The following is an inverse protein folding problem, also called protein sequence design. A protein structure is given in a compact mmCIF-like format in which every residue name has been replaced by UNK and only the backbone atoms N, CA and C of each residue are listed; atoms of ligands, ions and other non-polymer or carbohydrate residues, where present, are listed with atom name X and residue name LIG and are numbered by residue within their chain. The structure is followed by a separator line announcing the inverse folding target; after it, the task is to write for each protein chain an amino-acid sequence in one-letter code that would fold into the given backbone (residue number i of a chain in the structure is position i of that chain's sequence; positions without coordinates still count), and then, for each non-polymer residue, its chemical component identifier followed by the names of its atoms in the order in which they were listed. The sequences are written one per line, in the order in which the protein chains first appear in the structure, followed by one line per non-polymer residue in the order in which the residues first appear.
data_IF_498303431940
#
_entry.id   IF_498303431940
#
_cell.length_a   1.000
_cell.length_b   1.000
_cell.length_c   1.000
_cell.angle_alpha   90.00
_cell.angle_beta   90.00
_cell.angle_gamma   90.00
#
_symmetry.space_group_name_H-M   'P 1'
#
loop_
_entity.id
_entity.type
_entity.pdbx_description
1 polymer ?
#
# COMPACT_ATOMS: atom_id res chain seq x y z
N UNK A 1 17.10 -1.00 4.13
CA UNK A 1 17.51 -2.16 3.90
C UNK A 1 18.37 -3.34 3.12
N UNK A 2 17.51 -3.16 2.48
CA UNK A 2 17.73 -4.12 0.71
C UNK A 2 18.79 -3.64 -0.18
N UNK A 3 19.01 -2.50 0.22
CA UNK A 3 19.48 -1.46 -1.13
C UNK A 3 21.08 -1.35 -0.04
N UNK A 4 21.02 -1.29 1.21
CA UNK A 4 22.09 -0.68 2.14
C UNK A 4 23.07 -2.03 2.60
N UNK A 5 22.49 -3.07 2.73
CA UNK A 5 22.86 -4.10 3.12
C UNK A 5 22.41 -5.73 2.15
N UNK A 6 22.52 -5.83 0.86
CA UNK A 6 21.77 -6.94 0.43
C UNK A 6 21.74 -8.15 0.34
N UNK A 7 23.08 -8.65 1.10
CA UNK A 7 24.04 -9.71 1.44
C UNK A 7 23.12 -10.28 2.62
N UNK A 8 22.74 -9.43 3.61
CA UNK A 8 21.65 -9.36 4.47
C UNK A 8 20.19 -9.63 4.48
N UNK A 9 19.66 -10.07 3.02
CA UNK A 9 18.41 -9.73 2.99
C UNK A 9 18.04 -10.96 1.78
N UNK A 10 17.13 -12.30 2.15
CA UNK A 10 17.13 -13.19 1.39
C UNK A 10 16.14 -12.69 0.23
N UNK A 11 15.16 -11.71 0.47
CA UNK A 11 14.36 -11.22 -0.56
C UNK A 11 13.52 -10.43 -0.14
N UNK A 12 12.56 -9.74 -1.10
CA UNK A 12 11.55 -8.43 -0.41
C UNK A 12 10.28 -8.15 -1.24
N UNK A 13 9.72 -8.86 -0.54
CA UNK A 13 8.16 -8.65 -0.79
C UNK A 13 7.33 -7.35 -0.76
N UNK A 14 6.37 -6.92 -2.00
CA UNK A 14 5.82 -6.04 -1.68
C UNK A 14 4.38 -6.16 -2.21
N UNK A 15 3.16 -5.80 -1.34
CA UNK A 15 1.85 -5.79 -1.62
C UNK A 15 1.72 -4.26 -2.41
N UNK A 16 1.54 -4.00 -3.53
CA UNK A 16 1.16 -2.73 -4.20
C UNK A 16 2.32 -1.82 -4.15
N UNK A 17 2.71 -1.18 -5.11
CA UNK A 17 3.62 0.00 -4.68
C UNK A 17 4.82 0.27 -5.51
N UNK A 18 5.02 -0.81 -6.81
CA UNK A 18 5.91 -0.56 -7.70
C UNK A 18 5.21 -0.27 -9.28
N UNK A 19 6.10 0.15 -9.84
CA UNK A 19 5.92 0.05 -11.49
C UNK A 19 4.58 0.96 -11.53
N UNK A 20 4.45 1.78 -10.92
CA UNK A 20 3.20 2.98 -10.91
C UNK A 20 3.63 3.86 -12.26
N UNK A 21 2.97 3.87 -13.41
CA UNK A 21 3.08 5.22 -14.36
C UNK A 21 3.08 6.49 -13.77
N UNK A 22 4.23 7.03 -14.47
CA UNK A 22 4.31 8.30 -14.63
C UNK A 22 3.18 9.55 -15.69
N UNK A 23 3.13 10.67 -15.54
CA UNK A 23 2.65 10.80 -16.94
C UNK A 23 4.12 10.79 -18.26
N UNK A 24 5.14 10.84 -17.60
CA UNK A 24 6.33 10.77 -18.73
C UNK A 24 6.58 9.18 -19.39
N UNK A 25 5.62 8.45 -18.99
CA UNK A 25 5.60 6.66 -19.11
C UNK A 25 4.64 6.92 -20.41
N UNK A 26 3.51 7.87 -20.34
CA UNK A 26 2.10 7.74 -21.21
C UNK A 26 2.45 7.60 -22.93
N UNK A 27 3.75 8.39 -23.13
CA UNK A 27 3.94 7.88 -24.98
C UNK A 27 4.33 6.42 -25.16
N UNK A 28 5.22 5.74 -24.00
CA UNK A 28 5.22 4.51 -24.36
C UNK A 28 4.28 3.48 -24.14
N UNK A 29 3.26 3.52 -23.50
CA UNK A 29 2.51 2.83 -22.88
C UNK A 29 1.31 1.85 -23.91
N UNK A 30 1.23 0.51 -23.48
CA UNK A 30 0.25 -0.03 -24.72
C UNK A 30 -1.26 0.54 -24.17
N UNK A 31 -2.01 0.43 -25.22
CA UNK A 31 -3.68 0.52 -24.99
C UNK A 31 -4.07 0.15 -23.35
N UNK A 32 -3.29 -0.94 -22.99
CA UNK A 32 -4.05 -1.79 -21.62
C UNK A 32 -3.75 -0.91 -20.98
N UNK A 33 -2.15 -1.11 -20.35
CA UNK A 33 -1.59 -0.10 -19.56
C UNK A 33 -2.21 1.39 -19.14
N UNK A 34 -2.37 2.54 -20.41
CA UNK A 34 -3.18 2.80 -20.47
C UNK A 34 -4.55 3.25 -19.26
N UNK A 35 -5.55 2.24 -20.06
CA UNK A 35 -6.77 2.05 -19.36
C UNK A 35 -6.61 1.47 -17.70
N UNK A 36 -5.53 0.58 -17.19
CA UNK A 36 -5.13 0.39 -16.14
C UNK A 36 -4.51 1.77 -15.61
N UNK A 37 -3.87 2.54 -15.48
CA UNK A 37 -3.43 3.95 -15.54
C UNK A 37 -4.85 4.94 -15.51
N UNK A 38 -5.78 4.91 -16.17
CA UNK A 38 -6.61 5.91 -16.51
C UNK A 38 -7.77 5.17 -14.61
N UNK A 39 -7.99 4.05 -14.90
CA UNK A 39 -8.59 3.43 -13.92
C UNK A 39 -8.56 3.99 -12.58
N UNK A 40 -7.03 3.62 -12.42
CA UNK A 40 -6.15 4.39 -11.05
C UNK A 40 -6.25 5.66 -10.64
N UNK A 41 -6.65 6.22 -12.02
CA UNK A 41 -6.59 7.72 -11.58
C UNK A 41 -8.10 8.03 -11.14
N UNK A 42 -8.94 7.58 -11.45
CA UNK A 42 -10.52 7.23 -10.84
C UNK A 42 -10.79 6.93 -9.76
N UNK A 43 -9.71 6.30 -9.17
CA UNK A 43 -10.02 5.66 -7.41
C UNK A 43 -10.23 6.58 -6.23
N UNK A 44 -11.30 6.47 -5.45
CA UNK A 44 -11.43 7.34 -4.23
C UNK A 44 -10.92 7.77 -3.77
N UNK A 45 -9.55 6.89 -3.54
CA UNK A 45 -8.30 7.45 -2.57
C UNK A 45 -7.58 8.07 -3.34
N UNK A 46 -7.22 8.33 -4.47
CA UNK A 46 -6.53 9.78 -5.56
C UNK A 46 -7.66 10.71 -5.41
N UNK A 47 -9.17 10.68 -5.38
CA UNK A 47 -9.89 12.06 -5.34
C UNK A 47 -10.41 12.05 -3.58
N UNK A 48 -10.07 11.40 -2.89
CA UNK A 48 -10.54 11.82 -1.46
C UNK A 48 -9.18 12.91 -0.49
N UNK A 49 -9.44 13.12 0.52
CA UNK A 49 -8.94 13.33 1.65
C UNK A 49 -7.35 13.38 1.23
N UNK A 50 -6.19 14.18 0.69
CA UNK A 50 -4.98 13.59 0.58
C UNK A 50 -4.59 13.46 2.25
N UNK A 51 -4.01 12.18 2.62
CA UNK A 51 -3.54 11.71 4.01
C UNK A 51 -2.10 12.08 3.99
N UNK A 52 -1.46 12.55 2.98
CA UNK A 52 -0.28 12.74 3.19
C UNK A 52 0.31 14.04 3.03
N UNK A 53 -0.53 14.70 2.38
CA UNK A 53 -1.01 16.16 2.21
C UNK A 53 -0.97 16.69 4.20
N UNK A 54 -2.36 15.99 4.41
CA UNK A 54 -2.73 16.49 6.18
C UNK A 54 -1.78 15.58 7.16
N UNK A 55 -1.09 14.59 6.97
CA UNK A 55 -0.59 14.30 8.01
C UNK A 55 1.15 14.79 7.91
N UNK A 56 1.34 15.68 6.53
CA UNK A 56 2.91 15.79 6.64
C UNK A 56 2.61 17.52 7.43
N UNK A 57 1.57 17.93 6.89
CA UNK A 57 1.30 19.28 7.49
C UNK A 57 0.92 19.78 8.78
N UNK A 58 0.10 18.56 9.68
CA UNK A 58 0.02 18.94 10.54
C UNK A 58 -0.68 17.49 11.67
N UNK A 59 0.33 17.06 11.66
CA UNK A 59 0.45 15.65 12.48
C UNK A 59 0.18 15.65 13.78
N UNK A 60 0.43 16.58 14.45
CA UNK A 60 0.26 16.80 15.56
C UNK A 60 -1.31 16.97 15.90
N UNK A 61 -1.85 17.97 15.26
CA UNK A 61 -3.26 18.93 15.46
C UNK A 61 -4.25 17.28 15.14
N UNK A 62 -3.71 16.62 14.27
CA UNK A 62 -4.77 15.58 14.09
C UNK A 62 -4.79 14.04 15.52
N UNK A 63 -3.33 14.27 15.97
CA UNK A 63 -2.89 13.59 17.45
C UNK A 63 -3.89 13.79 18.26
N UNK A 64 -3.86 15.46 18.81
CA UNK A 64 -4.58 15.38 20.21
C UNK A 64 -6.03 15.44 19.38
N UNK A 65 -6.90 15.43 18.66
CA UNK A 65 -7.98 14.91 18.10
C UNK A 65 -8.38 13.44 18.58
N UNK A 66 -7.45 12.44 17.59
CA UNK A 66 -7.87 11.31 17.98
C UNK A 66 -7.02 10.65 19.10
N UNK A 67 -6.63 11.49 20.17
CA UNK A 67 -6.27 10.58 21.50
C UNK A 67 -7.44 11.74 22.68
N UNK A 68 -8.04 12.33 21.94
CA UNK A 68 -9.38 12.86 22.90
C UNK A 68 -10.70 12.36 22.48
N UNK A 69 -10.93 11.85 21.21
CA UNK A 69 -11.31 11.39 20.83
C UNK A 69 -11.73 10.17 20.27
N UNK A 70 -12.24 8.90 20.39
CA UNK A 70 -12.35 7.31 20.46
C UNK A 70 -13.43 7.51 19.01
N UNK A 71 -14.09 8.40 18.85
CA UNK A 71 -15.20 8.92 17.43
C UNK A 71 -14.67 9.50 16.38
N UNK A 72 -13.52 10.15 16.98
CA UNK A 72 -12.53 11.02 15.50
C UNK A 72 -11.25 9.84 15.27
N UNK A 73 -11.27 9.07 15.99
CA UNK A 73 -9.96 7.87 15.25
C UNK A 73 -10.48 7.14 14.44
N UNK A 74 -12.18 6.52 15.19
CA UNK A 74 -13.25 5.26 14.30
C UNK A 74 -13.29 5.97 13.08
N UNK A 75 -13.76 7.35 12.81
CA UNK A 75 -14.68 8.12 11.36
C UNK A 75 -13.29 8.18 10.74
N UNK A 76 -11.71 8.73 11.16
CA UNK A 76 -10.66 8.69 10.04
C UNK A 76 -9.98 7.13 9.69
N UNK A 77 -10.16 6.49 10.50
CA UNK A 77 -9.79 5.04 10.33
C UNK A 77 -10.95 4.41 9.07
N UNK A 78 -12.05 4.64 9.12
CA UNK A 78 -13.55 4.17 8.63
C UNK A 78 -13.44 4.74 6.90
N UNK A 79 -13.25 6.12 7.21
CA UNK A 79 -12.80 6.76 5.79
C UNK A 79 -11.67 6.36 5.13
N UNK A 80 -10.17 5.82 5.76
CA UNK A 80 -9.59 5.82 4.77
C UNK A 80 -9.88 4.00 4.15
N UNK A 81 -9.95 3.51 4.98
CA UNK A 81 -10.67 2.03 4.43
C UNK A 81 -11.29 1.73 3.67
N UNK A 82 -12.59 2.98 4.19
CA UNK A 82 -13.67 2.66 2.57
C UNK A 82 -12.69 3.46 1.44
N UNK A 83 -11.90 4.43 0.65
CA UNK A 83 -11.29 5.23 0.10
C UNK A 83 -10.16 3.85 -0.51
N UNK A 84 -9.89 3.59 0.67
CA UNK A 84 -8.62 2.02 0.09
C UNK A 84 -9.31 0.96 -0.53
N UNK A 85 -10.91 1.12 -0.64
CA UNK A 85 -11.49 -0.31 -0.68
C UNK A 85 -11.60 -0.46 -2.46
N UNK A 86 -10.62 -0.92 -3.35
CA UNK A 86 -10.99 -1.27 -4.62
C UNK A 86 -11.86 -2.08 -4.94
N UNK A 87 -12.37 -2.94 -3.99
CA UNK A 87 -13.08 -3.93 -4.63
C UNK A 87 -14.11 -3.86 -5.07
N UNK A 88 -14.71 -3.16 -5.20
CA UNK A 88 -16.25 -2.75 -5.89
C UNK A 88 -17.48 -3.52 -4.93
N UNK A 89 -17.16 -3.52 -3.59
CA UNK A 89 -17.70 -4.67 -3.00
C UNK A 89 -17.92 -3.60 -1.33
N UNK A 90 -19.17 -3.45 -0.91
CA UNK A 90 -19.37 -2.58 0.42
C UNK A 90 -18.12 -3.28 1.54
N UNK A 91 -17.79 -2.01 2.60
CA UNK A 91 -16.57 -2.25 3.05
C UNK A 91 -16.92 -3.52 4.26
N UNK A 92 -17.84 -3.74 4.98
CA UNK A 92 -18.22 -4.54 5.84
C UNK A 92 -18.02 -6.19 4.75
N UNK A 93 -18.49 -6.37 3.79
CA UNK A 93 -18.26 -7.39 2.97
C UNK A 93 -16.59 -7.82 2.46
N UNK A 94 -15.74 -6.65 2.67
CA UNK A 94 -14.46 -7.00 2.16
C UNK A 94 -13.16 -7.50 3.49
N UNK A 95 -13.82 -6.68 4.39
CA UNK A 95 -12.91 -6.22 6.48
C UNK A 95 -14.02 -7.07 6.77
N UNK A 96 -13.72 -7.93 7.81
CA UNK A 96 -14.28 -8.11 9.13
C UNK A 96 -14.42 -7.25 9.99
N UNK A 97 -15.90 -6.66 10.35
CA UNK A 97 -16.02 -5.66 11.42
C UNK A 97 -15.26 -5.69 12.52
N UNK A 98 -15.11 -7.19 13.15
CA UNK A 98 -14.02 -7.32 14.19
C UNK A 98 -12.98 -6.91 14.12
N UNK A 99 -12.30 -7.44 13.46
CA UNK A 99 -11.22 -6.90 12.81
C UNK A 99 -10.93 -5.87 12.60
N UNK A 100 -11.69 -4.94 11.86
CA UNK A 100 -11.29 -3.29 12.33
C UNK A 100 -11.90 -2.50 13.21
N UNK A 101 -12.36 -3.08 13.66
CA UNK A 101 -12.96 -2.03 15.18
C UNK A 101 -11.55 -2.67 16.08
N UNK A 102 -10.93 -4.21 16.24
CA UNK A 102 -9.81 -4.93 17.08
C UNK A 102 -7.87 -3.60 16.73
N UNK A 103 -8.00 -3.27 15.14
CA UNK A 103 -7.18 -2.42 14.63
C UNK A 103 -7.16 -0.97 15.15
N UNK A 104 -8.92 -0.56 15.33
CA UNK A 104 -8.97 1.11 15.46
C UNK A 104 -8.44 1.14 16.85
N UNK A 105 -9.08 -0.10 17.85
CA UNK A 105 -8.96 -0.22 19.28
C UNK A 105 -7.57 -0.42 19.70
N UNK A 106 -6.40 -0.89 19.08
CA UNK A 106 -4.80 -0.91 19.09
C UNK A 106 -4.49 0.21 19.05
N UNK A 107 -5.10 0.93 18.14
CA UNK A 107 -3.90 2.45 18.28
C UNK A 107 -4.59 3.69 18.88
N UNK A 108 -5.92 3.27 19.42
CA UNK A 108 -6.39 3.86 20.32
C UNK A 108 -6.12 4.11 21.61
N UNK A 109 -6.04 2.63 22.62
CA UNK A 109 -5.41 2.09 23.62
C UNK A 109 -4.33 1.70 23.65
N UNK A 110 -3.26 1.91 22.72
CA UNK A 110 -1.66 2.33 22.76
C UNK A 110 -1.81 3.82 22.94
N UNK A 111 -2.04 4.58 22.47
CA UNK A 111 -1.91 5.79 22.45
C UNK A 111 -1.27 6.17 20.77
N UNK A 112 -1.12 5.38 19.43
CA UNK A 112 -0.03 5.43 18.60
C UNK A 112 -0.71 6.24 17.94
N UNK A 113 -1.78 7.14 17.62
CA UNK A 113 -2.43 7.22 16.53
C UNK A 113 -1.29 8.63 15.80
N UNK A 114 -1.28 9.48 17.11
CA UNK A 114 -0.11 10.38 16.91
C UNK A 114 1.63 9.99 16.13
N UNK A 115 1.85 8.74 16.68
CA UNK A 115 3.42 8.46 16.26
C UNK A 115 3.07 7.54 14.79
N UNK A 116 1.94 7.28 14.62
CA UNK A 116 1.92 6.47 13.26
C UNK A 116 1.74 7.86 12.22
N UNK A 117 1.42 8.68 12.47
CA UNK A 117 1.50 10.28 11.78
C UNK A 117 3.07 10.64 10.89
N UNK A 118 4.22 9.99 12.22
CA UNK A 118 5.19 10.69 11.93
C UNK A 118 6.58 10.48 10.76
N UNK A 119 6.04 9.24 10.50
CA UNK A 119 6.58 9.24 8.79
C UNK A 119 6.44 9.93 7.63
N UNK A 120 4.83 10.47 7.93
CA UNK A 120 4.39 11.24 6.99
C UNK A 120 5.43 12.57 7.18
N UNK A 121 5.43 13.03 8.07
CA UNK A 121 5.96 14.07 8.96
C UNK A 121 7.48 14.26 8.45
N UNK A 122 8.05 13.67 8.45
CA UNK A 122 9.42 13.39 8.71
C UNK A 122 9.60 12.94 7.17
N UNK A 123 9.23 12.06 6.17
CA UNK A 123 9.33 11.79 5.30
C UNK A 123 9.73 13.35 4.10
N UNK A 124 10.82 13.33 3.61
CA UNK A 124 11.67 14.36 3.20
C UNK A 124 11.35 13.78 1.49
N UNK A 125 9.98 12.69 1.16
CA UNK A 125 9.91 12.03 0.26
C UNK A 125 9.14 10.99 0.22
N UNK A 126 8.09 10.26 -0.20
CA UNK A 126 8.18 8.98 -0.51
C UNK A 126 8.96 8.43 -1.45
N UNK A 127 10.23 9.20 -2.51
CA UNK A 127 10.73 8.08 -2.79
C UNK A 127 11.73 7.03 -3.19
N UNK A 128 11.38 6.27 -3.95
CA UNK A 128 12.10 5.14 -3.84
C UNK A 128 14.05 5.15 -3.44
N UNK A 129 14.36 4.71 -2.75
CA UNK A 129 15.97 4.71 -2.91
C UNK A 129 16.73 4.93 -4.59
N UNK A 130 17.95 5.86 -5.27
CA UNK A 130 18.07 5.65 -6.40
C UNK A 130 19.01 4.00 -6.69
N UNK A 131 18.25 4.12 -7.66
CA UNK A 131 19.68 2.35 -7.70
C UNK A 131 18.48 1.34 -8.11
N UNK A 132 19.47 0.08 -8.77
CA UNK A 132 18.73 -0.89 -9.15
C UNK A 132 18.70 -1.69 -7.42
N UNK A 133 17.91 -1.75 -7.28
CA UNK A 133 17.65 -2.93 -6.37
C UNK A 133 17.94 -4.62 -7.04
N UNK A 134 19.18 -4.77 -5.79
CA UNK A 134 19.63 -6.54 -6.35
C UNK A 134 19.31 -7.82 -6.08
N UNK A 135 18.44 -7.39 -4.91
CA UNK A 135 17.71 -8.55 -3.66
C UNK A 135 16.50 -9.03 -4.65
N UNK A 136 16.47 -10.35 -4.78
CA UNK A 136 15.06 -10.73 -5.73
C UNK A 136 13.71 -10.06 -4.97
N UNK A 137 12.65 -9.70 -5.58
CA UNK A 137 12.01 -8.83 -5.33
C UNK A 137 10.54 -9.33 -6.32
N UNK A 138 9.59 -9.94 -5.08
CA UNK A 138 8.55 -10.37 -5.32
C UNK A 138 7.00 -9.17 -5.16
N UNK A 139 6.08 -9.36 -5.78
CA UNK A 139 5.11 -8.13 -5.91
C UNK A 139 3.60 -8.99 -5.78
N UNK A 140 2.59 -8.96 -4.81
CA UNK A 140 1.47 -9.07 -4.69
C UNK A 140 1.28 -8.23 -5.97
N UNK A 141 0.66 -8.77 -7.26
CA UNK A 141 0.97 -7.87 -8.29
C UNK A 141 -1.11 -7.22 -8.27
N UNK A 142 -1.36 -6.16 -8.82
CA UNK A 142 -2.74 -5.71 -9.45
C UNK A 142 -2.29 -4.43 -9.77
N UNK A 143 -3.63 -4.12 -10.54
CA UNK A 143 -3.63 -2.84 -10.59
C UNK A 143 -2.95 -1.94 -9.86
N UNK A 144 -2.63 -0.40 -9.54
CA UNK A 144 -1.85 0.11 -10.86
C UNK A 144 -0.63 -0.45 -11.24
N UNK A 145 -0.08 -1.49 -10.89
CA UNK A 145 1.19 -1.63 -10.80
C UNK A 145 1.57 -2.49 -12.31
N UNK A 146 2.73 -2.05 -13.13
CA UNK A 146 3.18 -2.16 -14.22
C UNK A 146 3.88 -2.54 -13.83
N UNK A 147 4.58 -4.51 -14.35
CA UNK A 147 5.79 -5.21 -14.42
C UNK A 147 6.69 -4.24 -15.20
N UNK A 148 7.30 -3.88 -16.00
CA UNK A 148 8.08 -3.06 -17.31
C UNK A 148 8.55 -2.35 -16.35
N UNK A 149 7.58 -1.63 -15.66
CA UNK A 149 8.21 -0.23 -15.05
C UNK A 149 9.04 -0.72 -13.86
N UNK A 150 8.10 -1.74 -12.73
CA UNK A 150 8.77 -1.74 -11.44
C UNK A 150 10.42 -2.68 -12.05
N UNK A 151 10.70 -3.12 -12.99
CA UNK A 151 11.89 -3.90 -13.20
C UNK A 151 13.02 -2.98 -14.10
N UNK A 152 12.78 -1.43 -14.16
CA UNK A 152 13.44 -0.68 -14.05
C UNK A 152 14.88 -0.14 -13.27
N UNK A 153 14.43 -0.74 -12.03
CA UNK A 153 14.60 -0.74 -10.71
C UNK A 153 14.80 -1.72 -9.51
N UNK A 154 13.87 -2.68 -10.20
CA UNK A 154 14.16 -4.02 -8.84
C UNK A 154 14.33 -5.15 -10.18
N UNK A 155 14.92 -6.14 -9.54
CA UNK A 155 14.96 -7.46 -9.65
C UNK A 155 13.70 -8.81 -9.58
N UNK A 156 12.98 -8.26 -10.04
CA UNK A 156 11.32 -8.69 -10.26
C UNK A 156 11.58 -10.53 -10.30
N UNK A 157 11.74 -11.28 -9.78
CA UNK A 157 11.33 -12.95 -9.67
C UNK A 157 9.84 -13.36 -9.23
N UNK A 158 9.17 -12.66 -8.74
CA UNK A 158 7.73 -12.62 -8.66
C UNK A 158 6.93 -12.29 -8.79
N UNK A 159 5.14 -11.88 -10.19
CA UNK A 159 4.69 -11.00 -10.01
C UNK A 159 3.29 -12.12 -10.80
N UNK A 160 2.71 -12.76 -10.17
CA UNK A 160 1.28 -13.64 -10.55
C UNK A 160 0.51 -12.48 -10.96
N UNK A 161 -0.06 -12.44 -12.56
CA UNK A 161 -1.10 -12.05 -12.98
C UNK A 161 -2.60 -12.51 -12.13
N UNK A 162 -2.90 -13.49 -11.48
CA UNK A 162 -3.64 -13.69 -11.29
C UNK A 162 -4.66 -13.81 -9.78
N UNK A 163 -3.44 -12.61 -9.33
CA UNK A 163 -3.98 -12.30 -7.56
C UNK A 163 -5.36 -11.58 -7.68
N UNK A 164 -5.83 -11.87 -6.64
CA UNK A 164 -7.39 -11.23 -7.08
C UNK A 164 -7.24 -9.91 -6.58
N UNK A 165 -7.66 -9.01 -7.23
CA UNK A 165 -7.70 -7.16 -6.88
C UNK A 165 -8.30 -7.42 -4.98
N UNK A 166 -8.49 -6.55 -4.45
CA UNK A 166 -9.24 -6.65 -3.34
C UNK A 166 -8.84 -4.81 -2.61
N UNK A 167 -9.10 -4.72 -1.33
CA UNK A 167 -8.75 -3.83 -0.46
C UNK A 167 -7.10 -3.98 -0.77
N UNK A 168 -7.48 -2.74 -0.15
CA UNK A 168 -5.39 -2.03 -0.30
C UNK A 168 -4.74 -3.03 0.73
N UNK A 169 -5.49 -3.36 2.03
CA UNK A 169 -4.76 -4.10 2.76
C UNK A 169 -5.47 -5.48 2.80
N UNK A 170 -4.77 -5.85 1.82
CA UNK A 170 -4.80 -7.30 0.98
C UNK A 170 -4.84 -8.10 2.44
N UNK A 171 -3.90 -8.23 3.72
CA UNK A 171 -3.93 -9.04 4.43
C UNK A 171 -5.23 -9.29 5.19
N UNK A 172 -5.84 -8.03 5.05
CA UNK A 172 -7.49 -8.19 5.84
C UNK A 172 -8.57 -8.68 5.13
N UNK A 173 -8.30 -8.60 3.75
CA UNK A 173 -9.30 -9.26 2.34
C UNK A 173 -9.11 -10.18 2.07
N UNK A 174 -7.71 -11.11 1.78
CA UNK A 174 -7.59 -12.59 1.50
C UNK A 174 -6.18 -12.74 1.76
N UNK A 175 -6.05 -12.89 3.37
CA UNK A 175 -5.38 -13.36 4.05
C UNK A 175 -4.46 -14.94 3.08
N UNK A 176 -5.43 -15.36 3.63
CA UNK A 176 -5.13 -17.11 2.54
C UNK A 176 -4.20 -17.03 1.37
N UNK A 177 -4.86 -16.11 0.53
CA UNK A 177 -4.04 -15.69 -0.84
C UNK A 177 -2.97 -15.44 -0.65
N UNK A 178 -2.79 -14.20 -0.02
CA UNK A 178 -1.57 -13.57 0.73
C UNK A 178 -0.62 -14.36 1.26
N UNK A 179 -0.75 -15.02 1.91
CA UNK A 179 0.03 -16.21 2.84
C UNK A 179 0.59 -17.17 1.29
N UNK A 180 -0.44 -17.70 0.82
CA UNK A 180 -0.01 -18.42 -0.53
C UNK A 180 0.76 -18.47 -1.41
N UNK A 181 0.88 -16.60 -2.06
CA UNK A 181 1.04 -16.46 -2.34
C UNK A 181 2.88 -15.74 -2.04
N UNK A 182 2.83 -15.33 -0.51
CA UNK A 182 3.96 -14.97 0.00
C UNK A 182 5.21 -16.28 -0.03
N UNK A 183 4.57 -17.31 0.40
CA UNK A 183 5.52 -18.70 0.38
C UNK A 183 6.03 -18.92 -0.97
N UNK A 184 4.76 -19.31 -1.99
CA UNK A 184 5.23 -19.08 -3.79
C UNK A 184 6.68 -17.90 -3.94
N UNK A 185 6.34 -17.02 -3.07
CA UNK A 185 7.95 -16.23 -3.44
C UNK A 185 8.96 -16.73 -2.90
N UNK A 186 9.03 -16.90 -1.63
CA UNK A 186 10.09 -17.09 -0.73
C UNK A 186 10.83 -18.53 -0.94
N UNK A 187 9.98 -19.81 -1.58
CA UNK A 187 10.04 -20.55 -2.14
C UNK A 187 11.35 -20.98 -3.35
N UNK A 188 10.99 -19.50 -4.53
CA UNK A 188 12.05 -19.61 -4.82
C UNK A 188 13.42 -18.52 -5.31
N UNK A 189 13.02 -17.79 -3.47
CA UNK A 189 14.58 -16.99 -3.04
C UNK A 189 15.47 -17.55 -1.95
N UNK A 190 15.06 -18.70 -1.43
CA UNK A 190 15.98 -19.80 -0.81
C UNK A 190 17.25 -20.22 -1.34
#
# INVERSE_FOLDING_TARGET
MAKAAPDHVAGVYVVSGLGFPTEKDLPDMTEEERAVFAWFQRQDWMNGVDHHALLRAAPQTFACGWHDSPIAALAWMTQKFHEFNASGRPLEQVIDRDLFLTNVSLYWFTGTFGTSAWPYYDSTGFGWPEGQMAVPTGVYSGPPGIRRLAERHNTIVHWPQDNPGGHHFIAMDRPDHLAADLRAFFAKVR
#
